data_IF_731441767611
#
_entry.id   IF_731441767611
#
_cell.length_a   1.000
_cell.length_b   1.000
_cell.length_c   1.000
_cell.angle_alpha   90.00
_cell.angle_beta   90.00
_cell.angle_gamma   90.00
#
_symmetry.space_group_name_H-M   'P 1'
#
loop_
_entity.id
_entity.type
_entity.pdbx_description
1 polymer ?
#
# COMPACT_ATOMS: atom_id res chain seq x y z
N UNK A 1 -17.48 10.55 -1.45
CA UNK A 1 -16.28 10.86 -1.38
C UNK A 1 -15.32 10.84 -0.23
N UNK A 2 -14.05 10.12 -0.56
CA UNK A 2 -13.02 9.64 0.08
C UNK A 2 -12.75 11.05 0.95
N UNK A 3 -12.90 10.68 2.08
CA UNK A 3 -12.45 11.98 3.37
C UNK A 3 -10.31 12.05 2.59
N UNK A 4 -10.32 13.18 2.75
CA UNK A 4 -8.81 13.88 2.44
C UNK A 4 -8.13 13.17 3.45
N UNK A 5 -8.54 12.88 4.78
CA UNK A 5 -7.68 12.88 5.98
C UNK A 5 -6.77 11.25 5.83
N UNK A 6 -7.58 10.44 4.32
CA UNK A 6 -7.09 8.54 4.73
C UNK A 6 -5.60 9.09 3.65
N UNK A 7 -4.59 8.80 4.19
CA UNK A 7 -2.98 9.16 3.84
C UNK A 7 -2.56 7.67 3.67
N UNK A 8 -1.82 7.41 2.36
CA UNK A 8 -1.47 6.44 1.67
C UNK A 8 -0.17 6.38 1.18
N UNK A 9 0.62 5.49 1.81
CA UNK A 9 1.74 5.27 1.37
C UNK A 9 2.67 4.69 0.49
N UNK A 10 2.66 4.64 -1.08
CA UNK A 10 2.72 3.82 -1.93
C UNK A 10 4.82 3.55 -1.93
N UNK A 11 4.85 2.37 -2.10
CA UNK A 11 6.25 2.15 -2.06
C UNK A 11 6.33 0.94 -3.67
N UNK A 12 7.36 1.44 -4.06
CA UNK A 12 8.22 0.94 -5.52
C UNK A 12 9.38 1.91 -6.06
N UNK A 13 10.11 0.92 -6.29
CA UNK A 13 11.75 1.01 -6.49
C UNK A 13 11.83 1.52 -8.08
N UNK A 14 10.99 1.60 -8.46
CA UNK A 14 10.60 1.81 -10.04
C UNK A 14 9.56 2.88 -10.46
N UNK A 15 9.89 4.39 -10.95
CA UNK A 15 9.55 5.50 -10.67
C UNK A 15 7.86 5.88 -11.45
N UNK A 16 8.09 5.23 -12.73
CA UNK A 16 7.16 5.19 -13.34
C UNK A 16 5.42 4.15 -13.03
N UNK A 17 5.43 2.83 -12.42
CA UNK A 17 4.98 2.82 -11.94
C UNK A 17 4.07 3.22 -10.18
N UNK A 18 5.32 3.73 -9.66
CA UNK A 18 5.39 4.61 -8.19
C UNK A 18 4.13 5.93 -8.72
N UNK A 19 4.53 6.62 -9.70
CA UNK A 19 3.71 7.69 -10.01
C UNK A 19 2.59 7.15 -10.36
N UNK A 20 2.63 6.57 -11.30
CA UNK A 20 1.09 6.23 -11.83
C UNK A 20 0.39 5.38 -10.59
N UNK A 21 0.65 4.78 -9.22
CA UNK A 21 -0.36 4.45 -8.75
C UNK A 21 -0.76 5.61 -7.93
N UNK A 22 0.11 6.73 -7.49
CA UNK A 22 -0.07 8.22 -6.93
C UNK A 22 -1.33 8.51 -7.57
N UNK A 23 -1.07 8.59 -8.79
CA UNK A 23 -2.09 9.61 -9.66
C UNK A 23 -3.27 8.81 -9.22
N UNK A 24 -3.56 7.82 -9.60
CA UNK A 24 -4.60 6.52 -9.99
C UNK A 24 -5.27 7.17 -8.61
N UNK A 25 -4.40 6.76 -7.27
CA UNK A 25 -5.24 7.03 -5.97
C UNK A 25 -5.41 7.90 -5.21
N UNK A 26 -4.98 9.60 -6.12
CA UNK A 26 -5.37 10.20 -5.91
C UNK A 26 -6.19 11.09 -6.55
N UNK A 27 -6.81 10.61 -7.65
CA UNK A 27 -7.69 10.71 -8.01
C UNK A 27 -9.11 10.21 -7.43
N UNK A 28 -8.74 8.90 -6.28
CA UNK A 28 -9.90 8.23 -5.90
C UNK A 28 -10.37 9.24 -4.62
N UNK A 29 -9.32 10.59 -4.53
CA UNK A 29 -9.76 11.25 -3.58
C UNK A 29 -8.59 10.62 -2.09
N UNK A 30 -7.74 9.83 -2.07
CA UNK A 30 -6.72 9.95 -0.78
C UNK A 30 -5.76 10.52 -0.86
N UNK A 31 -5.10 11.23 0.37
CA UNK A 31 -4.06 11.43 0.29
C UNK A 31 -2.64 10.40 -0.10
N UNK A 32 -1.64 10.65 -0.87
CA UNK A 32 -0.40 9.77 -1.34
C UNK A 32 0.70 10.15 -1.20
N UNK A 33 1.39 9.58 0.03
CA UNK A 33 2.84 10.27 -0.03
C UNK A 33 3.67 8.51 -0.52
N UNK A 34 4.51 8.57 -1.25
CA UNK A 34 5.79 8.17 -2.58
C UNK A 34 6.99 7.91 -1.08
N UNK A 35 7.64 6.62 -1.48
CA UNK A 35 8.66 5.97 -1.44
C UNK A 35 9.29 5.18 -1.99
N UNK A 36 10.62 5.44 -2.50
CA UNK A 36 11.14 4.47 -3.64
C UNK A 36 12.25 2.97 -3.07
N UNK A 37 12.09 3.05 -1.82
CA UNK A 37 12.88 2.03 -1.10
C UNK A 37 11.99 1.25 0.19
N UNK A 38 12.29 0.66 0.63
CA UNK A 38 11.29 0.25 2.01
C UNK A 38 12.20 0.71 3.32
N UNK A 39 13.72 1.18 3.23
CA UNK A 39 13.95 1.90 3.86
C UNK A 39 13.63 3.64 4.18
N UNK A 40 13.26 4.20 2.80
CA UNK A 40 12.98 5.40 2.67
C UNK A 40 11.08 5.21 3.59
N UNK A 41 10.71 4.25 2.88
CA UNK A 41 9.51 3.79 3.73
C UNK A 41 9.11 3.78 5.39
N UNK A 42 10.15 3.03 5.55
CA UNK A 42 10.72 3.23 7.31
C UNK A 42 10.44 4.37 8.01
N UNK A 43 11.20 5.39 6.93
CA UNK A 43 11.17 6.66 7.59
C UNK A 43 10.20 7.53 7.23
N UNK A 44 9.59 7.28 6.44
CA UNK A 44 8.05 7.89 5.99
C UNK A 44 7.45 7.65 7.36
N UNK A 45 7.24 6.59 7.74
CA UNK A 45 6.40 5.94 8.89
C UNK A 45 6.60 6.46 9.73
N UNK A 46 8.08 7.31 10.74
CA UNK A 46 8.09 7.41 11.63
C UNK A 46 7.88 8.97 11.54
N UNK A 47 7.60 9.20 10.65
CA UNK A 47 7.35 10.92 10.66
C UNK A 47 5.97 11.45 9.94
N UNK A 48 5.18 10.42 9.52
CA UNK A 48 3.62 11.01 8.70
C UNK A 48 2.50 9.88 9.24
N UNK A 49 1.70 10.57 9.16
CA UNK A 49 0.41 9.90 9.45
C UNK A 49 -0.02 9.16 8.45
N UNK A 50 0.27 8.32 8.29
CA UNK A 50 0.14 7.13 7.19
C UNK A 50 -1.14 5.75 7.75
N UNK A 51 -2.58 5.65 6.93
CA UNK A 51 -3.32 4.96 7.15
C UNK A 51 -3.21 3.72 6.44
N UNK A 52 -2.12 3.82 5.66
CA UNK A 52 -1.89 2.30 4.90
C UNK A 52 -0.97 2.17 4.11
N UNK A 53 -0.23 0.99 4.45
CA UNK A 53 1.06 0.90 2.91
C UNK A 53 1.09 0.05 2.35
N UNK A 54 1.06 0.44 0.73
CA UNK A 54 1.13 -0.27 -0.57
C UNK A 54 2.42 -0.25 -1.51
N UNK A 55 2.51 -1.85 -1.44
CA UNK A 55 4.03 -2.02 -1.50
C UNK A 55 4.30 -3.00 -2.68
N UNK A 56 4.87 -2.44 -3.11
CA UNK A 56 5.29 -3.92 -4.67
C UNK A 56 6.71 -4.97 -3.81
N UNK A 57 6.17 -5.98 -4.21
CA UNK A 57 6.61 -7.31 -3.47
C UNK A 57 8.26 -7.00 -3.72
N UNK A 58 9.16 -6.72 -5.36
CA UNK A 58 10.19 -7.12 -5.70
C UNK A 58 10.59 -5.68 -5.80
N UNK A 59 11.67 -5.37 -4.77
CA UNK A 59 12.31 -3.82 -4.89
C UNK A 59 13.78 -5.08 -4.08
N UNK A 60 14.74 -3.79 -5.01
CA UNK A 60 16.35 -4.00 -4.36
C UNK A 60 16.44 -3.90 -3.06
N UNK A 61 17.11 -4.72 -2.13
CA UNK A 61 17.50 -4.62 -0.75
C UNK A 61 16.80 -5.11 0.57
N UNK A 62 15.03 -4.34 0.14
CA UNK A 62 14.10 -5.22 1.00
C UNK A 62 13.05 -5.34 0.33
N UNK A 63 12.70 -6.12 0.32
CA UNK A 63 11.23 -6.93 -0.65
C UNK A 63 10.60 -6.60 0.23
N UNK A 64 9.23 -6.52 -0.17
CA UNK A 64 7.65 -5.90 0.17
C UNK A 64 7.30 -6.93 1.57
N UNK A 65 7.73 -8.02 1.24
CA UNK A 65 7.52 -8.56 2.69
C UNK A 65 8.42 -8.42 4.18
N UNK A 66 9.60 -8.32 3.52
CA UNK A 66 10.43 -7.86 4.31
C UNK A 66 10.28 -6.33 5.09
N UNK A 67 9.74 -5.78 3.95
CA UNK A 67 9.33 -4.31 4.56
C UNK A 67 7.97 -4.67 5.47
N UNK A 68 7.11 -5.33 5.72
CA UNK A 68 5.66 -5.70 5.86
C UNK A 68 6.13 -6.15 7.53
N UNK A 69 7.15 -6.88 7.47
CA UNK A 69 7.32 -7.41 8.88
C UNK A 69 7.91 -6.15 9.62
N UNK A 70 8.98 -5.24 8.78
CA UNK A 70 9.05 -4.18 9.74
C UNK A 70 8.51 -3.42 10.31
N UNK A 71 7.42 -3.33 9.36
CA UNK A 71 6.13 -2.16 9.46
C UNK A 71 5.04 -2.95 10.92
N UNK A 72 4.79 -3.98 11.06
CA UNK A 72 3.85 -4.32 11.65
C UNK A 72 4.92 -5.10 12.96
N UNK A 73 6.19 -4.62 13.20
CA UNK A 73 6.84 -4.63 14.71
C UNK A 73 7.01 -3.29 14.75
N UNK A 74 6.90 -1.99 14.19
CA UNK A 74 6.38 -0.93 14.82
C UNK A 74 5.28 -0.60 14.54
N UNK A 75 4.28 -0.89 13.85
CA UNK A 75 2.81 -0.63 14.11
C UNK A 75 2.00 -1.38 13.27
N UNK A 76 1.88 -2.39 14.84
CA UNK A 76 1.20 -3.59 14.58
C UNK A 76 -0.26 -3.58 13.75
N UNK A 77 -1.37 -2.20 14.15
CA UNK A 77 -2.23 -2.31 13.27
C UNK A 77 -2.49 -0.89 11.89
N UNK A 78 -0.87 -1.23 11.46
CA UNK A 78 -0.96 -0.49 10.35
C UNK A 78 -1.13 -1.92 8.81
N UNK A 79 -2.31 -1.13 8.46
CA UNK A 79 -2.95 -2.24 6.89
C UNK A 79 -1.75 -2.19 6.13
N UNK A 80 -1.43 -3.11 5.33
CA UNK A 80 -0.12 -3.51 4.28
C UNK A 80 -0.84 -4.40 3.05
N UNK A 81 -0.71 -3.41 2.10
CA UNK A 81 -1.12 -4.22 0.95
C UNK A 81 0.27 -4.49 0.19
N UNK A 82 0.40 -5.88 -0.59
CA UNK A 82 1.66 -6.21 -1.22
C UNK A 82 0.89 -6.41 -3.02
N UNK A 83 2.02 -5.79 -4.00
CA UNK A 83 1.74 -6.16 -5.24
C UNK A 83 2.62 -6.82 -5.80
N UNK A 84 2.12 -7.96 -6.21
CA UNK A 84 3.31 -8.43 -7.08
C UNK A 84 3.01 -9.03 -8.48
N UNK A 85 3.90 -9.33 -9.07
CA UNK A 85 3.73 -10.27 -10.72
C UNK A 85 3.70 -11.37 -10.51
N UNK A 86 3.05 -12.40 -10.93
CA UNK A 86 2.34 -13.69 -11.06
C UNK A 86 2.91 -14.51 -10.71
N UNK A 87 5.00 -14.58 -10.96
CA UNK A 87 5.27 -15.98 -10.02
C UNK A 87 6.65 -15.05 -8.92
N UNK A 88 5.47 -14.20 -7.96
CA UNK A 88 6.51 -13.19 -6.94
C UNK A 88 6.04 -13.21 -5.83
N UNK A 89 4.63 -14.39 -5.55
CA UNK A 89 4.35 -14.27 -4.23
C UNK A 89 5.08 -15.25 -3.49
N UNK A 90 5.92 -14.80 -2.51
CA UNK A 90 6.29 -15.82 -1.14
C UNK A 90 5.72 -16.49 -0.24
N UNK A 91 6.78 -17.17 0.08
CA UNK A 91 5.63 -18.49 1.20
C UNK A 91 5.23 -17.84 2.40
N UNK A 92 6.16 -16.76 2.92
CA UNK A 92 5.15 -16.11 3.75
C UNK A 92 4.60 -14.93 3.77
N UNK A 93 3.89 -14.90 2.21
CA UNK A 93 2.93 -13.68 1.82
C UNK A 93 1.86 -12.72 2.73
N UNK A 94 1.54 -14.06 4.30
CA UNK A 94 0.35 -13.99 4.72
C UNK A 94 0.70 -12.69 5.91
N UNK A 95 1.85 -12.42 5.85
CA UNK A 95 2.53 -11.55 7.16
C UNK A 95 1.85 -9.83 6.42
N UNK A 96 1.70 -9.35 5.01
CA UNK A 96 0.39 -8.51 4.57
C UNK A 96 -1.12 -8.76 4.69
N UNK A 97 -1.84 -7.99 4.85
CA UNK A 97 -3.23 -8.52 4.46
C UNK A 97 -4.10 -8.55 3.33
N UNK A 98 -3.38 -8.01 2.26
CA UNK A 98 -3.56 -8.45 1.23
C UNK A 98 -2.43 -8.71 -0.12
N UNK A 99 -2.56 -9.88 -0.99
CA UNK A 99 -1.76 -10.02 -1.95
C UNK A 99 -2.16 -9.93 -3.08
N UNK A 100 -2.39 -8.60 -4.29
CA UNK A 100 -2.89 -8.46 -5.35
C UNK A 100 -1.93 -8.44 -6.35
N UNK A 101 -2.33 -9.02 -7.62
CA UNK A 101 -1.60 -8.92 -8.69
C UNK A 101 -1.73 -7.74 -9.40
N UNK A 102 -0.37 -7.70 -10.14
CA UNK A 102 0.14 -5.92 -10.73
C UNK A 102 -0.47 -6.62 -12.34
N UNK A 103 -1.43 -7.50 -12.36
CA UNK A 103 -2.14 -7.81 -13.95
C UNK A 103 -3.91 -7.37 -13.61
N UNK A 104 -4.29 -7.41 -12.09
CA UNK A 104 -5.38 -6.71 -12.12
C UNK A 104 -6.09 -6.22 -12.08
N UNK A 105 -5.43 -4.72 -12.47
CA UNK A 105 -6.06 -3.39 -13.13
C UNK A 105 -6.17 -2.53 -11.69
N UNK A 106 -6.90 -1.48 -12.02
CA UNK A 106 -6.73 -0.02 -11.18
C UNK A 106 -8.14 -0.86 -10.09
N UNK A 107 -9.32 -1.12 -10.71
CA UNK A 107 -10.29 -1.64 -10.36
C UNK A 107 -10.19 -2.59 -9.01
N UNK A 108 -9.29 -3.74 -9.13
CA UNK A 108 -8.55 -4.79 -7.68
C UNK A 108 -7.84 -3.37 -7.09
N UNK A 109 -7.08 -2.97 -7.94
CA UNK A 109 -6.71 -1.80 -6.62
C UNK A 109 -7.56 -0.79 -5.59
N UNK A 110 -8.30 -0.44 -6.24
CA UNK A 110 -9.55 0.54 -5.62
C UNK A 110 -10.10 -0.42 -4.40
N UNK A 111 -10.83 -1.35 -4.67
CA UNK A 111 -11.67 -2.30 -4.41
C UNK A 111 -10.86 -2.98 -3.23
N UNK A 112 -9.71 -3.29 -3.03
CA UNK A 112 -8.93 -3.69 -2.06
C UNK A 112 -8.50 -2.63 -1.24
N UNK A 113 -8.23 -1.69 -1.49
CA UNK A 113 -7.88 -0.64 -0.36
C UNK A 113 -8.87 -0.28 0.35
N UNK A 114 -10.44 -0.30 -0.59
CA UNK A 114 -11.43 0.46 0.81
C UNK A 114 -11.87 -1.27 1.39
N UNK A 115 -11.85 -2.39 1.32
CA UNK A 115 -11.72 -3.51 1.74
C UNK A 115 -11.19 -3.84 3.17
N UNK A 116 -9.65 -3.84 2.86
CA UNK A 116 -8.58 -3.39 3.78
C UNK A 116 -8.70 -2.18 5.14
N UNK A 117 -9.33 -1.30 4.63
CA UNK A 117 -9.29 -0.02 5.58
C UNK A 117 -10.64 -0.16 5.81
N UNK A 118 -11.85 -0.96 5.33
CA UNK A 118 -13.32 -0.53 6.45
C UNK A 118 -12.39 -1.97 7.56
N UNK A 119 -11.77 -3.12 7.23
CA UNK A 119 -11.43 -4.50 8.25
C UNK A 119 -10.84 -3.96 9.56
N UNK A 120 -10.38 -2.69 9.13
CA UNK A 120 -9.50 -2.23 10.25
C UNK A 120 -10.13 -0.76 10.95
N UNK A 121 -11.58 -0.51 10.67
CA UNK A 121 -11.97 0.08 11.00
C UNK A 121 -12.07 1.95 10.52
N UNK A 122 -11.42 1.88 9.96
CA UNK A 122 -11.35 3.48 8.98
C UNK A 122 -12.46 3.78 7.96
N UNK A 123 -13.12 4.69 8.29
CA UNK A 123 -14.34 5.47 7.76
C UNK A 123 -14.23 5.74 6.08
N UNK A 124 -14.36 5.00 5.61
CA UNK A 124 -14.17 4.99 3.80
C UNK A 124 -15.51 5.42 3.10
N UNK A 125 -15.92 6.58 2.64
CA UNK A 125 -17.06 6.63 1.31
C UNK A 125 -17.46 6.37 0.43
N UNK A 126 -17.58 5.25 0.14
CA UNK A 126 -17.36 4.62 -1.44
C UNK A 126 -17.84 5.99 -2.49
N UNK A 127 -16.88 5.81 -3.10
CA UNK A 127 -17.58 6.78 -4.63
C UNK A 127 -18.39 6.32 -5.12
N UNK A 128 -19.60 6.94 -5.56
CA UNK A 128 -20.65 6.18 -6.11
C UNK A 128 -21.89 6.35 -4.96
N UNK A 129 -21.77 5.88 -4.04
CA UNK A 129 -22.53 5.91 -2.94
C UNK A 129 -23.39 7.20 -2.93
#
# INVERSE_FOLDING_TARGET
MVPSSITILCVDDEETPRILRKLILQKQGYQVVTAASGAEALEVLDRANINLVLSDQMMPGMTGTELTKSVKAMRPTMPVILISGVNEVPADASYADRFISKVGGPELLFQTVIEVLTEYGTSVESKGM
#
